data_IF_709694054348
#
_entry.id   IF_709694054348
#
_cell.length_a   1.000
_cell.length_b   1.000
_cell.length_c   1.000
_cell.angle_alpha   90.00
_cell.angle_beta   90.00
_cell.angle_gamma   90.00
#
_symmetry.space_group_name_H-M   'P 1'
#
loop_
_entity.id
_entity.type
_entity.pdbx_description
1 polymer ?
#
# COMPACT_ATOMS: atom_id res chain seq x y z
N UNK A 1 -5.98 -22.09 -4.69
CA UNK A 1 -5.14 -21.79 -4.39
C UNK A 1 -5.36 -20.57 -3.43
N UNK A 2 -5.13 -20.68 -2.34
CA UNK A 2 -5.53 -20.02 -1.38
C UNK A 2 -4.45 -18.51 -1.23
N UNK A 3 -5.16 -17.45 -1.50
CA UNK A 3 -4.70 -16.21 -1.56
C UNK A 3 -3.87 -15.47 -0.55
N UNK A 4 -2.11 -15.75 -0.54
CA UNK A 4 -1.89 -15.95 0.95
C UNK A 4 -2.00 -14.50 1.08
N UNK A 5 -2.80 -13.84 2.61
CA UNK A 5 -2.51 -12.80 2.85
C UNK A 5 -1.15 -12.36 3.65
N UNK A 6 -0.46 -11.57 3.20
CA UNK A 6 0.58 -10.73 3.50
C UNK A 6 0.23 -10.08 4.60
N UNK A 7 -0.23 -10.60 6.18
CA UNK A 7 -0.54 -9.08 6.99
C UNK A 7 0.54 -9.00 7.43
N UNK A 8 1.40 -7.54 7.82
CA UNK A 8 2.42 -7.04 8.39
C UNK A 8 2.28 -5.72 9.36
N UNK A 9 2.09 -6.82 10.70
CA UNK A 9 2.08 -5.24 12.09
C UNK A 9 2.95 -4.65 11.49
N UNK A 10 3.02 -3.15 11.48
CA UNK A 10 3.84 -2.36 11.34
C UNK A 10 4.56 -1.31 12.49
N UNK A 11 4.40 -2.41 13.59
CA UNK A 11 4.84 -1.55 14.95
C UNK A 11 6.28 -1.27 14.96
N UNK A 12 6.24 -0.12 15.32
CA UNK A 12 7.83 0.81 15.72
C UNK A 12 9.19 0.90 15.32
N UNK A 13 8.93 2.04 14.10
CA UNK A 13 9.79 2.39 13.86
C UNK A 13 9.51 3.79 12.57
N UNK A 14 9.76 4.87 13.13
CA UNK A 14 9.16 5.76 11.84
C UNK A 14 10.02 5.08 10.22
N UNK A 15 8.50 5.50 9.91
CA UNK A 15 8.73 4.47 8.20
C UNK A 15 9.80 5.23 7.50
N UNK A 16 11.10 4.90 7.39
CA UNK A 16 11.68 4.94 6.23
C UNK A 16 10.61 4.55 4.84
N UNK A 17 10.21 5.24 4.00
CA UNK A 17 9.62 5.09 2.97
C UNK A 17 10.55 3.85 2.02
N UNK A 18 11.32 3.44 2.28
CA UNK A 18 12.10 2.33 1.86
C UNK A 18 11.16 0.88 2.20
N UNK A 19 10.88 0.90 2.97
CA UNK A 19 9.89 -0.38 3.42
C UNK A 19 8.58 -0.22 3.12
N UNK A 20 7.92 0.52 2.97
CA UNK A 20 6.32 0.49 2.21
C UNK A 20 6.94 0.28 0.62
N UNK A 21 8.03 0.50 0.30
CA UNK A 21 8.50 1.06 -1.13
C UNK A 21 8.65 -0.81 -1.74
N UNK A 22 9.49 -1.24 -1.39
CA UNK A 22 9.89 -2.70 -0.95
C UNK A 22 8.75 -3.82 -1.00
N UNK A 23 7.58 -3.47 -0.07
CA UNK A 23 6.47 -4.05 0.08
C UNK A 23 5.76 -4.42 -1.07
N UNK A 24 5.34 -3.32 -1.63
CA UNK A 24 4.84 -3.08 -2.45
C UNK A 24 5.25 -3.48 -4.08
N UNK A 25 6.82 -2.79 -4.50
CA UNK A 25 7.33 -3.67 -5.51
C UNK A 25 7.56 -5.32 -5.48
N UNK A 26 7.80 -5.90 -4.19
CA UNK A 26 7.97 -7.00 -4.00
C UNK A 26 6.59 -7.95 -4.07
N UNK A 27 5.79 -7.21 -4.12
CA UNK A 27 4.07 -8.23 -4.30
C UNK A 27 4.25 -8.86 -5.71
N UNK A 28 4.10 -10.09 -5.89
CA UNK A 28 4.13 -10.80 -6.63
C UNK A 28 3.07 -11.10 -7.00
N UNK A 29 2.12 -12.10 -7.92
CA UNK A 29 0.98 -13.09 -8.01
C UNK A 29 -0.19 -12.60 -7.74
N UNK A 30 -0.70 -11.80 -7.98
CA UNK A 30 -2.25 -11.51 -7.35
C UNK A 30 -2.67 -11.40 -6.21
N UNK A 31 -1.61 -10.69 -5.46
CA UNK A 31 -1.36 -11.12 -3.88
C UNK A 31 -2.70 -9.54 -3.46
N UNK A 32 -2.81 -9.84 -2.02
CA UNK A 32 -3.30 -9.66 -1.23
C UNK A 32 -2.77 -8.96 -0.28
N UNK A 33 -2.22 -7.44 -0.16
CA UNK A 33 -1.34 -6.34 0.47
C UNK A 33 -2.22 -5.42 1.85
N UNK A 34 -2.09 -6.33 3.55
CA UNK A 34 -3.18 -5.73 4.25
C UNK A 34 -1.59 -4.92 5.13
N UNK A 35 -2.01 -3.14 4.59
CA UNK A 35 -1.31 -2.69 5.73
C UNK A 35 -2.41 -1.98 6.70
N UNK A 36 -3.39 -2.55 7.31
CA UNK A 36 -4.32 -1.76 8.23
C UNK A 36 -3.72 -2.19 9.75
N UNK A 37 -4.34 -1.02 10.11
CA UNK A 37 -3.53 -0.84 11.53
C UNK A 37 -2.25 -0.47 11.76
N UNK A 38 -1.71 0.29 10.34
CA UNK A 38 -0.09 0.64 10.53
C UNK A 38 0.22 2.40 10.78
N UNK A 39 -0.31 2.99 11.07
CA UNK A 39 -0.67 4.25 11.15
C UNK A 39 0.20 5.09 9.88
N UNK A 40 -0.49 4.40 8.72
CA UNK A 40 0.02 5.16 7.28
C UNK A 40 -0.40 7.09 7.38
N UNK A 41 0.03 7.40 7.05
CA UNK A 41 -0.16 9.12 6.67
C UNK A 41 -0.40 9.32 5.09
N UNK A 42 -0.82 10.59 5.07
CA UNK A 42 -1.05 11.31 3.32
C UNK A 42 0.36 10.96 2.73
N UNK A 43 1.48 10.87 3.24
CA UNK A 43 3.16 11.20 2.83
C UNK A 43 2.80 9.77 2.29
N UNK A 44 3.10 8.50 3.39
CA UNK A 44 2.67 7.51 2.89
C UNK A 44 1.91 6.99 1.06
N UNK A 45 0.92 7.22 1.48
CA UNK A 45 -0.02 7.02 0.57
C UNK A 45 0.16 8.04 -1.08
N UNK A 46 1.29 8.66 -0.85
CA UNK A 46 1.99 9.34 -2.23
C UNK A 46 2.51 8.03 -2.30
N UNK A 47 3.66 7.66 -1.28
CA UNK A 47 4.18 6.25 -2.04
C UNK A 47 3.91 5.55 -2.67
N UNK A 48 2.87 4.99 -1.80
CA UNK A 48 2.02 4.04 -2.53
C UNK A 48 1.56 3.86 -3.95
N UNK A 49 1.00 5.38 -4.00
CA UNK A 49 0.62 5.92 -5.49
C UNK A 49 1.39 5.18 -6.29
N UNK A 50 2.71 5.74 -6.22
CA UNK A 50 3.67 6.18 -7.03
C UNK A 50 4.03 4.78 -7.73
N UNK A 51 4.19 3.71 -6.55
CA UNK A 51 4.35 1.65 -6.38
C UNK A 51 3.66 1.19 -7.18
N UNK A 52 2.01 1.50 -6.54
CA UNK A 52 1.30 1.26 -7.54
C UNK A 52 0.93 1.58 -9.19
N UNK A 53 1.44 2.58 -9.33
CA UNK A 53 1.56 2.75 -10.79
C UNK A 53 2.39 2.00 -11.71
N UNK A 54 3.29 1.21 -11.04
CA UNK A 54 4.38 0.25 -11.75
C UNK A 54 3.71 -1.16 -11.22
N UNK A 55 3.13 -1.29 -9.97
CA UNK A 55 2.72 -2.52 -9.63
C UNK A 55 1.80 -3.52 -10.59
N UNK A 56 1.97 -4.54 -11.28
CA UNK A 56 0.23 -4.96 -11.72
C UNK A 56 0.31 -5.99 -11.50
N UNK A 57 0.70 -6.11 -10.38
CA UNK A 57 0.51 -7.72 -9.52
C UNK A 57 -0.29 -7.66 -8.59
N UNK A 58 -0.44 -6.38 -7.88
CA UNK A 58 -1.42 -6.39 -6.44
C UNK A 58 -3.15 -6.22 -6.80
N UNK A 59 -3.96 -7.44 -6.44
CA UNK A 59 -5.20 -7.06 -6.65
C UNK A 59 -5.81 -6.69 -5.47
N UNK A 60 -5.49 -6.57 -4.21
CA UNK A 60 -6.63 -5.91 -3.12
C UNK A 60 -4.91 -5.61 -2.25
N UNK A 61 -5.70 -4.48 -2.16
CA UNK A 61 -4.78 -3.50 -0.76
C UNK A 61 -6.28 -3.38 0.13
N UNK A 62 -5.28 -3.21 1.32
CA UNK A 62 -6.54 -3.00 2.88
C UNK A 62 -5.63 -2.25 3.66
N UNK A 63 -6.68 -1.07 3.80
CA UNK A 63 -5.91 0.42 4.44
C UNK A 63 -6.78 0.50 5.83
N UNK A 64 -7.68 -0.28 5.99
CA UNK A 64 -8.28 0.29 7.36
C UNK A 64 -7.54 0.70 8.44
N UNK A 65 -8.26 1.72 9.29
CA UNK A 65 -7.52 2.06 10.72
C UNK A 65 -6.31 2.62 10.63
N UNK A 66 -5.75 3.62 9.31
CA UNK A 66 -4.83 4.32 8.75
C UNK A 66 -4.96 5.75 9.22
N UNK A 67 -4.39 7.13 9.71
CA UNK A 67 -4.43 8.39 9.27
C UNK A 67 -4.45 9.10 8.36
N UNK A 68 -5.20 8.41 6.67
CA UNK A 68 -5.32 8.96 5.81
C UNK A 68 -6.36 9.97 5.95
N UNK A 69 -6.37 11.37 5.21
CA UNK A 69 -7.16 12.11 4.86
C UNK A 69 -7.45 12.03 3.79
N UNK A 70 -8.64 12.74 2.91
CA UNK A 70 -8.84 13.25 1.44
C UNK A 70 -7.39 13.28 0.72
N UNK A 71 -6.48 13.77 1.59
CA UNK A 71 -5.25 14.29 0.34
C UNK A 71 -4.84 12.95 0.18
N UNK A 72 -3.85 11.64 0.84
CA UNK A 72 -3.88 10.48 0.87
C UNK A 72 -4.69 9.71 -0.21
N UNK A 73 -5.92 9.63 0.31
CA UNK A 73 -7.21 9.37 -0.95
C UNK A 73 -6.89 9.54 -2.00
N UNK A 74 -6.56 10.67 -2.44
CA UNK A 74 -6.63 11.55 -3.76
C UNK A 74 -5.07 10.61 -4.89
N UNK A 75 -4.15 11.03 -3.58
CA UNK A 75 -3.10 10.07 -3.88
C UNK A 75 -3.28 8.71 -4.51
N UNK A 76 -3.46 7.69 -4.22
CA UNK A 76 -4.60 6.50 -4.58
C UNK A 76 -5.30 6.45 -5.75
N UNK A 77 -6.18 7.35 -5.74
CA UNK A 77 -7.38 7.62 -6.65
C UNK A 77 -6.55 7.59 -8.50
N UNK A 78 -5.53 8.65 -8.07
CA UNK A 78 -5.11 9.18 -9.53
C UNK A 78 -3.99 7.62 -9.72
N UNK A 79 -3.32 6.99 -8.57
CA UNK A 79 -2.59 5.49 -9.42
C UNK A 79 -3.36 4.98 -9.32
N UNK A 80 -4.99 4.53 -9.18
CA UNK A 80 -5.64 3.40 -9.46
C UNK A 80 -6.09 3.67 -10.82
N UNK A 81 -6.10 5.10 -11.22
CA UNK A 81 -6.88 5.07 -12.47
C UNK A 81 -5.77 4.44 -13.98
N UNK A 82 -4.63 4.45 -13.74
CA UNK A 82 -3.47 3.88 -14.59
C UNK A 82 -3.30 2.26 -14.35
N UNK A 83 -3.41 2.11 -13.75
CA UNK A 83 -3.77 0.34 -12.85
C UNK A 83 -4.61 -0.43 -13.05
N UNK A 84 -4.30 -1.13 -14.97
CA UNK A 84 -4.99 -1.83 -15.17
C UNK A 84 -4.86 -3.07 -15.11
#
# INVERSE_FOLDING_TARGET
>A
METEIRKIKLEALKYDNEKLRQLITNTTDKSTLNLSSSKLTDRDMEIVAKELEINRSLTKLRLFTNQISDIGAQHLADALRTNT
#
